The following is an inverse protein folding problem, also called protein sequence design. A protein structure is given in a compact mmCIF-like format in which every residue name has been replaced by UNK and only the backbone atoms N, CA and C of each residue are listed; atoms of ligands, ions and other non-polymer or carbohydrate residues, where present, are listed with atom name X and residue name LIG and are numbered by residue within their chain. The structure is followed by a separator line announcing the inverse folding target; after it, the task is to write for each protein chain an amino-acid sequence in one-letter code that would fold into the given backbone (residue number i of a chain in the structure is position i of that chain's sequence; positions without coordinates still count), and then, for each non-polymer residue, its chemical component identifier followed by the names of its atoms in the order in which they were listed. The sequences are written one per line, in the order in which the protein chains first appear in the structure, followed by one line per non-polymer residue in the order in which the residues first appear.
data_IF_546239092324
#
_entry.id   IF_546239092324
#
_cell.length_a   1.000
_cell.length_b   1.000
_cell.length_c   1.000
_cell.angle_alpha   90.00
_cell.angle_beta   90.00
_cell.angle_gamma   90.00
#
_symmetry.space_group_name_H-M   'P 1'
#
loop_
_entity.id
_entity.type
_entity.pdbx_description
1 polymer ?
#
# COMPACT_ATOMS: atom_id res chain seq x y z
N UNK A 1 45.06 6.26 -11.30
CA UNK A 1 44.05 6.55 -12.02
C UNK A 1 43.07 5.51 -11.76
N UNK A 2 42.49 5.82 -10.84
CA UNK A 2 41.20 4.52 -10.53
C UNK A 2 40.29 4.90 -11.19
N UNK A 3 39.78 4.23 -12.39
CA UNK A 3 38.55 3.91 -12.75
C UNK A 3 37.46 3.72 -11.78
N UNK A 4 36.51 4.42 -11.36
CA UNK A 4 34.92 4.07 -10.68
C UNK A 4 34.23 3.61 -12.01
N UNK A 5 33.97 2.18 -11.32
CA UNK A 5 32.84 1.40 -12.07
C UNK A 5 31.49 1.81 -11.57
N UNK A 6 30.92 2.97 -12.57
CA UNK A 6 29.45 2.97 -12.49
C UNK A 6 29.01 1.36 -12.71
N UNK A 7 28.85 1.00 -11.47
CA UNK A 7 27.38 -0.31 -11.16
C UNK A 7 26.27 0.54 -12.22
N UNK A 8 26.02 -0.13 -13.52
CA UNK A 8 25.03 0.12 -14.19
C UNK A 8 23.50 0.09 -13.54
N UNK A 9 23.08 1.12 -12.90
CA UNK A 9 21.66 1.22 -11.76
C UNK A 9 20.76 0.70 -12.59
N UNK A 10 20.61 -0.93 -11.78
CA UNK A 10 19.54 -1.49 -12.07
C UNK A 10 18.29 -0.13 -11.92
N UNK A 11 17.80 -0.54 -13.40
CA UNK A 11 16.41 0.72 -13.69
C UNK A 11 15.63 -0.59 -12.74
N UNK A 12 14.80 0.18 -12.00
CA UNK A 12 14.04 0.16 -11.25
C UNK A 12 12.72 0.31 -12.03
N UNK A 13 12.21 -1.68 -11.98
CA UNK A 13 10.90 -1.54 -12.90
C UNK A 13 9.94 -0.81 -12.64
N UNK A 14 9.78 0.31 -12.89
CA UNK A 14 8.88 1.38 -12.87
C UNK A 14 7.34 0.52 -13.46
N UNK A 15 5.99 0.98 -12.74
CA UNK A 15 5.11 0.90 -13.31
C UNK A 15 4.79 1.52 -14.83
N UNK A 16 4.49 0.52 -15.87
CA UNK A 16 4.36 1.41 -17.60
C UNK A 16 3.44 2.48 -17.19
N UNK A 17 3.59 3.23 -18.42
CA UNK A 17 2.83 3.90 -18.59
C UNK A 17 1.01 3.64 -18.38
N UNK A 18 0.84 2.62 -18.93
CA UNK A 18 -0.49 2.19 -19.13
C UNK A 18 -1.01 1.75 -17.75
N UNK A 19 -0.29 1.38 -16.87
CA UNK A 19 -0.34 0.39 -15.59
C UNK A 19 -0.45 1.66 -14.53
N UNK A 20 -0.03 2.91 -14.89
CA UNK A 20 -0.12 4.24 -14.16
C UNK A 20 -1.11 5.11 -14.45
N UNK A 21 -1.74 5.00 -15.68
CA UNK A 21 -3.08 5.25 -16.26
C UNK A 21 -4.47 4.48 -15.24
N UNK A 22 -4.26 3.74 -15.66
CA UNK A 22 -4.91 2.74 -14.99
C UNK A 22 -5.45 2.81 -13.55
N UNK A 23 -4.20 2.81 -12.47
CA UNK A 23 -4.22 3.64 -11.27
C UNK A 23 -4.47 4.55 -10.58
N UNK A 24 -4.38 5.78 -11.98
CA UNK A 24 -4.91 6.96 -11.69
C UNK A 24 -6.00 7.59 -11.86
N UNK A 25 -6.71 6.28 -12.84
CA UNK A 25 -8.45 5.92 -13.03
C UNK A 25 -8.81 5.34 -11.72
N UNK A 26 -8.09 4.50 -10.96
CA UNK A 26 -8.92 3.81 -9.83
C UNK A 26 -8.93 4.48 -8.68
N UNK A 27 -7.97 5.41 -8.12
CA UNK A 27 -7.83 6.40 -7.90
C UNK A 27 -8.92 7.71 -7.60
N UNK A 28 -9.17 8.05 -9.03
CA UNK A 28 -9.91 8.96 -9.05
C UNK A 28 -11.55 8.39 -8.70
N UNK A 29 -11.88 6.90 -9.67
CA UNK A 29 -12.82 6.33 -8.86
C UNK A 29 -13.30 6.45 -7.74
N UNK A 30 -12.19 5.96 -7.03
CA UNK A 30 -12.65 5.56 -5.39
C UNK A 30 -12.68 7.48 -4.95
N UNK A 31 -11.91 8.29 -5.17
CA UNK A 31 -12.86 9.22 -4.57
C UNK A 31 -14.26 9.75 -5.00
N UNK A 32 -14.35 9.42 -6.35
CA UNK A 32 -16.21 9.52 -6.42
C UNK A 32 -17.19 8.54 -6.07
N UNK A 33 -16.20 7.93 -4.98
CA UNK A 33 -17.39 6.67 -4.33
C UNK A 33 -17.81 5.73 -5.29
N UNK A 34 -17.15 5.55 -6.49
CA UNK A 34 -17.37 4.38 -7.39
C UNK A 34 -16.62 3.08 -6.83
N UNK A 35 -17.13 2.44 -5.31
CA UNK A 35 -16.09 1.89 -4.72
C UNK A 35 -15.13 0.90 -5.35
N UNK A 36 -16.62 -0.22 -5.68
CA UNK A 36 -16.20 -1.63 -6.52
C UNK A 36 -15.80 -1.57 -7.62
N UNK A 37 -15.74 -0.63 -8.61
CA UNK A 37 -15.16 -0.33 -9.69
C UNK A 37 -13.88 -0.25 -9.74
N UNK A 38 -13.51 0.74 -8.83
CA UNK A 38 -12.18 1.08 -8.32
C UNK A 38 -11.31 0.13 -7.37
N UNK A 39 -12.16 -1.16 -6.67
CA UNK A 39 -11.48 -1.78 -6.04
C UNK A 39 -11.34 -3.21 -7.05
N UNK A 40 -12.24 -3.34 -8.24
CA UNK A 40 -12.07 -4.05 -9.35
C UNK A 40 -10.49 -3.53 -10.21
N UNK A 41 -10.47 -2.39 -10.58
CA UNK A 41 -8.63 -2.32 -11.08
C UNK A 41 -7.93 -2.40 -10.29
N UNK A 42 -7.97 -1.91 -8.82
CA UNK A 42 -6.84 -2.29 -7.95
C UNK A 42 -6.65 -3.69 -7.87
N UNK A 43 -7.34 -4.26 -7.64
CA UNK A 43 -7.22 -6.00 -7.62
C UNK A 43 -6.62 -6.59 -9.10
N UNK A 44 -6.71 -5.94 -10.39
CA UNK A 44 -6.21 -5.97 -11.63
C UNK A 44 -5.19 -5.72 -11.65
N UNK A 45 -4.81 -4.77 -11.42
CA UNK A 45 -3.28 -3.89 -11.54
C UNK A 45 -1.90 -5.04 -10.50
N UNK A 46 -2.75 -5.85 -9.30
CA UNK A 46 -2.00 -6.43 -7.98
C UNK A 46 -1.78 -7.61 -9.12
N UNK A 47 -2.84 -8.24 -10.03
CA UNK A 47 -2.46 -9.70 -10.57
C UNK A 47 -1.49 -9.19 -11.35
N UNK A 48 -1.34 -8.54 -12.26
CA UNK A 48 0.11 -7.74 -13.16
C UNK A 48 0.94 -7.90 -12.61
N UNK A 49 1.40 -7.05 -10.89
CA UNK A 49 2.14 -7.05 -9.86
C UNK A 49 2.72 -8.28 -9.64
N UNK A 50 2.27 -9.28 -9.58
CA UNK A 50 2.45 -10.89 -9.07
C UNK A 50 2.97 -11.57 -10.48
N UNK A 51 2.34 -11.32 -11.39
CA UNK A 51 3.01 -11.62 -12.73
C UNK A 51 4.30 -11.04 -12.89
N UNK A 52 4.03 -9.62 -12.40
CA UNK A 52 5.84 -9.37 -13.12
C UNK A 52 6.65 -9.46 -11.98
N UNK A 53 6.27 -10.02 -10.61
CA UNK A 53 7.43 -10.57 -9.78
C UNK A 53 7.71 -8.90 -8.58
N UNK A 54 6.46 -8.21 -8.97
CA UNK A 54 6.42 -6.96 -7.80
C UNK A 54 5.90 -7.23 -6.68
N UNK A 55 6.42 -7.79 -5.29
CA UNK A 55 5.51 -8.19 -4.32
C UNK A 55 4.99 -7.06 -3.26
N UNK A 56 6.07 -6.58 -3.26
CA UNK A 56 5.29 -5.57 -2.33
C UNK A 56 4.69 -4.03 -2.95
N UNK A 57 4.49 -3.57 -4.18
CA UNK A 57 3.25 -3.33 -4.86
C UNK A 57 1.94 -4.05 -5.29
N UNK A 58 2.49 -5.67 -5.43
CA UNK A 58 0.87 -6.13 -5.46
C UNK A 58 0.57 -6.05 -4.08
N UNK A 59 1.07 -6.35 -2.73
CA UNK A 59 0.88 -5.99 -1.32
C UNK A 59 0.27 -4.68 -1.45
N UNK A 60 0.56 -3.30 -1.45
CA UNK A 60 0.47 -2.00 -1.44
C UNK A 60 -1.77 -2.04 -2.50
N UNK A 61 -1.13 -2.81 -3.85
CA UNK A 61 -2.67 -2.35 -4.28
C UNK A 61 -3.72 -3.76 -3.94
N UNK A 62 -3.46 -4.76 -3.62
CA UNK A 62 -4.09 -5.42 -2.67
C UNK A 62 -4.95 -4.93 -1.71
N UNK A 63 -4.28 -3.89 -0.42
CA UNK A 63 -4.28 -3.51 0.50
C UNK A 63 -5.37 -2.05 0.30
N UNK A 64 -5.49 -1.83 -1.08
CA UNK A 64 -5.99 -0.49 -1.98
C UNK A 64 -7.40 -1.38 -2.27
N UNK A 65 -7.25 -2.24 -2.97
CA UNK A 65 -8.64 -3.12 -3.41
C UNK A 65 -9.44 -3.47 -2.18
N UNK A 66 -9.21 -3.98 -0.79
CA UNK A 66 -9.42 -4.35 0.15
C UNK A 66 -10.37 -3.27 1.05
N UNK A 67 -9.83 -2.38 1.17
CA UNK A 67 -10.19 -0.70 1.30
C UNK A 67 -11.76 -0.60 0.66
N UNK A 68 -10.99 -0.63 -0.38
CA UNK A 68 -12.01 -0.02 -1.71
C UNK A 68 -13.36 -0.81 -1.78
N UNK A 69 -13.22 -2.52 -1.63
CA UNK A 69 -14.46 -3.46 -1.66
C UNK A 69 -15.24 -2.83 0.07
N UNK A 70 -14.60 -2.69 1.26
CA UNK A 70 -14.94 -2.48 1.99
C UNK A 70 -16.19 -1.44 2.37
N UNK A 71 -15.40 -0.13 0.97
CA UNK A 71 -16.34 0.74 1.20
C UNK A 71 -17.24 0.46 0.07
N UNK A 72 -17.12 -0.32 -0.51
CA UNK A 72 -18.48 -1.43 -1.23
C UNK A 72 -19.10 -1.64 -0.73
N UNK A 73 -18.94 -2.34 0.20
CA UNK A 73 -19.90 -3.80 1.17
C UNK A 73 -19.42 -4.68 0.83
N UNK A 74 -18.57 -5.01 -0.06
CA UNK A 74 -18.26 -6.76 -0.42
C UNK A 74 -17.41 -7.03 0.33
N UNK A 75 -18.16 -7.56 1.57
CA UNK A 75 -17.26 -8.23 2.94
C UNK A 75 -16.58 -9.59 2.15
N UNK A 76 -17.00 -10.10 1.27
CA UNK A 76 -15.90 -11.62 0.85
C UNK A 76 -14.71 -10.76 0.17
N UNK A 77 -15.09 -9.92 -1.10
CA UNK A 77 -13.77 -9.34 -1.79
C UNK A 77 -12.64 -9.03 -0.68
N UNK A 78 -13.28 -8.12 0.24
CA UNK A 78 -12.58 -7.26 1.20
C UNK A 78 -11.40 -7.95 1.98
N UNK A 79 -12.49 -9.09 2.56
CA UNK A 79 -11.59 -10.41 3.31
C UNK A 79 -10.48 -10.92 2.71
N UNK A 80 -10.86 -11.54 1.06
CA UNK A 80 -9.52 -11.81 0.45
C UNK A 80 -8.54 -11.06 -0.04
N UNK A 81 -9.01 -9.85 -0.26
CA UNK A 81 -7.88 -8.82 -0.68
C UNK A 81 -6.69 -8.30 0.53
N UNK A 82 -7.49 -8.28 1.97
CA UNK A 82 -7.10 -7.90 2.73
C UNK A 82 -5.78 -9.19 3.14
N UNK A 83 -6.69 -10.50 2.98
CA UNK A 83 -5.73 -11.48 3.50
C UNK A 83 -4.44 -11.77 2.47
N UNK A 84 -5.17 -11.53 1.36
CA UNK A 84 -3.70 -11.80 0.43
C UNK A 84 -2.55 -10.20 0.30
N UNK A 85 -2.72 -9.19 1.13
CA UNK A 85 -2.39 -8.22 1.42
C UNK A 85 -1.27 -8.23 2.60
N UNK A 86 -2.49 -9.22 3.62
CA UNK A 86 -1.12 -9.08 5.19
C UNK A 86 -0.59 -10.42 4.75
N UNK A 87 -0.76 -11.89 4.02
CA UNK A 87 0.59 -12.76 3.98
C UNK A 87 1.41 -11.87 3.39
N UNK A 88 1.21 -11.07 1.91
CA UNK A 88 2.57 -10.32 1.85
C UNK A 88 3.66 -9.86 2.25
N UNK A 89 2.55 -9.11 3.14
CA UNK A 89 3.18 -7.89 3.97
C UNK A 89 4.26 -8.73 5.45
N UNK A 90 3.76 -9.72 5.72
CA UNK A 90 4.58 -10.72 6.70
C UNK A 90 5.62 -11.56 5.64
N UNK A 91 5.47 -12.03 4.64
CA UNK A 91 6.34 -12.80 4.14
C UNK A 91 7.57 -11.87 3.47
N UNK A 92 7.53 -10.55 3.02
CA UNK A 92 8.38 -9.70 2.46
C UNK A 92 9.12 -8.46 3.76
N UNK A 93 8.47 -8.65 4.71
CA UNK A 93 9.44 -7.83 6.38
C UNK A 93 8.56 -6.73 5.70
N UNK A 94 7.35 -6.26 5.56
CA UNK A 94 6.32 -5.05 6.16
C UNK A 94 6.23 -4.93 7.15
N UNK A 95 7.07 -5.08 8.34
CA UNK A 95 6.98 -5.21 9.23
C UNK A 95 5.84 -3.81 9.99
N UNK A 96 6.63 -2.64 9.71
CA UNK A 96 5.82 -1.40 10.18
C UNK A 96 4.33 -1.12 9.67
N UNK A 97 4.40 -1.35 8.20
CA UNK A 97 2.87 -1.65 7.92
C UNK A 97 1.79 -2.74 8.35
N UNK A 98 2.29 -3.57 8.99
CA UNK A 98 1.47 -4.84 8.92
C UNK A 98 0.64 -4.49 9.73
N UNK A 99 0.50 -4.45 10.92
CA UNK A 99 -0.10 -4.17 12.38
C UNK A 99 -0.80 -2.71 12.11
N UNK A 100 -0.76 -1.42 11.40
CA UNK A 100 -1.68 -0.32 10.57
C UNK A 100 -2.57 -0.83 9.73
N UNK A 101 -2.49 -1.57 8.67
CA UNK A 101 -3.06 -1.94 7.64
C UNK A 101 -4.12 -3.15 8.33
N UNK A 102 -4.05 -3.75 9.20
CA UNK A 102 -4.70 -5.22 10.12
C UNK A 102 -5.59 -4.10 10.69
N UNK A 103 -5.08 -3.47 11.57
CA UNK A 103 -6.01 -2.58 12.36
C UNK A 103 -6.54 -1.59 11.73
N UNK A 104 -6.48 -0.82 10.61
CA UNK A 104 -7.63 0.31 10.04
C UNK A 104 -8.45 -0.84 9.16
N UNK A 105 -8.48 -2.14 8.47
CA UNK A 105 -9.21 -2.51 7.53
C UNK A 105 -10.04 -3.02 8.75
N UNK A 106 -9.85 -3.97 9.74
CA UNK A 106 -10.95 -4.70 10.99
C UNK A 106 -11.43 -4.12 11.05
N UNK A 107 -11.19 -2.56 11.50
CA UNK A 107 -12.24 -1.40 11.82
C UNK A 107 -13.01 -1.28 11.18
N UNK A 108 -12.64 -0.92 9.73
CA UNK A 108 -13.85 -0.31 9.07
C UNK A 108 -14.08 -1.69 8.54
N UNK A 109 -14.03 -2.93 8.34
CA UNK A 109 -14.99 -3.52 8.28
C UNK A 109 -16.16 -4.40 9.35
N UNK A 110 -15.89 -3.80 10.77
CA UNK A 110 -16.59 -3.88 11.38
C UNK A 110 -17.77 -2.62 11.22
N UNK A 111 -17.18 -1.24 11.28
CA UNK A 111 -17.74 0.05 11.14
C UNK A 111 -18.70 -0.26 9.89
N UNK A 112 -18.64 -1.21 8.55
CA UNK A 112 -19.60 -1.12 7.79
C UNK A 112 -20.46 -2.16 8.52
N UNK A 113 -20.45 -3.34 9.39
CA UNK A 113 -21.34 -4.04 9.15
C UNK A 113 -20.90 -5.80 9.02
N UNK A 114 -19.36 -5.66 8.26
CA UNK A 114 -18.93 -6.97 8.42
C UNK A 114 -18.09 -7.57 9.40
N UNK A 115 -18.37 -7.67 10.26
CA UNK A 115 -17.90 -8.29 11.45
C UNK A 115 -17.33 -10.18 10.84
N UNK A 116 -18.37 -10.18 10.93
CA UNK A 116 -17.52 -11.99 10.48
C UNK A 116 -16.45 -12.09 9.42
N UNK A 117 -15.90 -11.02 8.66
CA UNK A 117 -14.72 -10.91 7.87
C UNK A 117 -13.96 -10.37 8.81
N UNK A 118 -14.22 -9.51 9.57
CA UNK A 118 -12.75 -8.99 10.44
C UNK A 118 -12.24 -10.24 11.22
N UNK A 119 -13.39 -10.60 12.18
CA UNK A 119 -13.12 -11.86 13.04
C UNK A 119 -12.30 -13.10 12.22
N UNK A 120 -12.75 -13.14 10.97
CA UNK A 120 -11.60 -14.51 10.48
C UNK A 120 -10.70 -13.59 10.15
N UNK A 121 -10.00 -12.64 9.96
CA UNK A 121 -8.91 -11.97 9.46
C UNK A 121 -8.05 -11.52 11.24
N UNK A 122 -9.24 -11.35 12.09
CA UNK A 122 -8.07 -11.56 13.55
C UNK A 122 -8.16 -13.00 14.25
N UNK A 123 -8.27 -13.98 13.65
CA UNK A 123 -8.58 -15.30 13.94
C UNK A 123 -7.31 -15.88 13.22
N UNK A 124 -7.13 -15.59 11.98
CA UNK A 124 -5.86 -15.53 11.24
C UNK A 124 -4.46 -14.93 11.48
N UNK A 125 -4.32 -13.65 11.63
CA UNK A 125 -3.25 -12.88 11.44
C UNK A 125 -3.11 -12.41 13.37
N UNK A 126 -4.09 -12.21 13.92
CA UNK A 126 -3.85 -11.74 15.29
C UNK A 126 -2.85 -11.85 16.00
N UNK A 127 -2.74 -12.97 16.84
CA UNK A 127 -1.07 -13.75 16.91
C UNK A 127 0.30 -13.45 16.55
N UNK A 128 -0.15 -13.23 14.82
CA UNK A 128 1.32 -13.23 13.93
C UNK A 128 1.71 -11.76 14.21
N UNK A 129 0.65 -10.49 14.16
CA UNK A 129 0.85 -9.49 14.26
C UNK A 129 1.42 -9.09 15.56
N UNK A 130 0.76 -9.46 16.43
CA UNK A 130 0.79 -9.04 17.89
C UNK A 130 2.27 -9.65 18.19
N UNK A 131 3.08 -10.17 17.43
CA UNK A 131 4.76 -10.67 17.87
C UNK A 131 5.31 -9.74 17.23
N UNK A 132 4.96 -9.22 16.04
CA UNK A 132 5.82 -7.94 15.20
C UNK A 132 6.55 -6.92 16.30
N UNK A 133 7.53 -6.67 15.61
CA UNK A 133 8.61 -5.68 16.77
C UNK A 133 7.57 -4.32 16.64
N UNK A 134 7.50 -3.48 17.83
CA UNK A 134 6.82 -2.31 17.76
C UNK A 134 7.57 -1.55 17.03
N UNK A 135 6.98 -0.77 16.26
CA UNK A 135 7.28 0.17 15.12
C UNK A 135 8.09 1.56 16.07
N UNK A 136 9.55 1.62 15.53
CA UNK A 136 10.61 2.56 16.51
C UNK A 136 9.83 3.68 16.72
N UNK A 137 9.97 4.37 17.77
CA UNK A 137 9.40 5.60 18.73
C UNK A 137 9.63 6.62 17.50
N UNK A 138 8.69 7.63 17.46
CA UNK A 138 8.40 8.75 16.81
C UNK A 138 9.30 9.82 16.48
N UNK A 139 10.68 9.51 17.22
CA UNK A 139 11.56 10.57 16.95
C UNK A 139 12.38 11.24 15.54
N UNK A 140 12.28 9.53 14.63
CA UNK A 140 12.67 9.91 13.46
C UNK A 140 11.72 10.34 12.90
N UNK A 141 10.48 10.13 12.99
CA UNK A 141 9.14 10.60 12.51
C UNK A 141 9.64 12.49 12.18
N UNK A 142 9.65 13.09 13.22
CA UNK A 142 9.88 14.70 13.55
C UNK A 142 10.86 15.28 12.67
N UNK A 143 11.80 14.88 12.33
CA UNK A 143 12.84 15.26 11.75
C UNK A 143 12.49 14.83 10.07
N UNK A 144 11.37 14.46 9.46
CA UNK A 144 11.03 14.05 8.05
C UNK A 144 10.23 15.70 7.66
N UNK A 145 10.18 15.94 6.46
CA UNK A 145 9.24 17.07 5.94
C UNK A 145 8.08 16.29 5.43
N UNK A 146 7.11 17.75 5.54
CA UNK A 146 5.57 17.06 5.10
C UNK A 146 5.54 16.63 3.45
N UNK A 147 4.65 15.50 3.53
CA UNK A 147 4.74 15.24 1.91
C UNK A 147 3.34 15.68 1.47
N UNK A 148 3.18 15.95 0.29
CA UNK A 148 1.73 15.94 -0.32
C UNK A 148 1.09 15.06 -0.43
N UNK A 149 0.08 15.39 0.45
CA UNK A 149 -1.36 14.61 0.46
C UNK A 149 -2.05 13.36 -0.41
N UNK A 150 -1.86 13.74 -2.01
CA UNK A 150 -1.18 12.72 -2.73
C UNK A 150 -0.54 12.74 -3.75
N UNK A 151 -0.37 11.53 -4.25
CA UNK A 151 1.00 11.59 -5.04
C UNK A 151 0.80 12.05 -6.99
N UNK A 152 1.78 13.02 -6.95
CA UNK A 152 1.23 14.08 -8.21
C UNK A 152 1.41 12.83 -9.46
N UNK A 153 2.03 11.86 -9.21
CA UNK A 153 2.27 10.66 -10.53
C UNK A 153 1.06 9.76 -10.76
N UNK A 154 0.52 9.45 -9.17
CA UNK A 154 -0.57 8.63 -9.71
C UNK A 154 -2.12 8.77 -8.94
N UNK A 155 -2.19 10.18 -7.81
CA UNK A 155 -3.23 10.15 -7.03
C UNK A 155 -3.38 9.74 -6.25
N UNK A 156 -2.48 8.52 -5.63
CA UNK A 156 -2.80 7.88 -4.69
C UNK A 156 -3.10 8.67 -3.27
N UNK A 157 -3.50 8.20 -1.96
CA UNK A 157 -3.23 9.38 -1.21
C UNK A 157 -2.08 8.88 -0.79
N UNK A 158 -0.75 9.88 -0.16
CA UNK A 158 0.34 9.55 0.79
C UNK A 158 0.22 9.97 1.81
N UNK A 159 0.94 9.07 2.91
CA UNK A 159 0.83 8.97 4.32
C UNK A 159 2.27 8.84 4.15
N UNK A 160 3.49 9.91 5.72
CA UNK A 160 4.50 9.60 5.55
C UNK A 160 4.94 8.36 6.24
N UNK A 161 3.86 7.30 6.60
CA UNK A 161 4.28 6.39 7.54
C UNK A 161 4.20 4.98 6.41
N UNK A 162 3.82 5.30 4.98
CA UNK A 162 3.46 4.48 4.52
C UNK A 162 4.03 4.23 2.82
N UNK A 163 5.10 5.12 3.15
CA UNK A 163 6.43 5.47 1.50
C UNK A 163 7.42 4.94 2.41
N UNK A 164 8.19 4.38 1.17
CA UNK A 164 9.75 4.27 1.98
C UNK A 164 10.64 5.59 1.32
N UNK A 165 10.76 6.39 2.69
CA UNK A 165 11.48 7.18 2.90
C UNK A 165 13.20 7.08 2.28
N UNK A 166 13.46 7.79 1.18
CA UNK A 166 14.72 7.79 0.37
C UNK A 166 16.01 8.62 1.86
N UNK A 167 15.19 9.81 1.84
CA UNK A 167 16.24 10.43 3.08
C UNK A 167 15.51 11.61 3.67
N UNK A 168 15.44 12.67 4.29
CA UNK A 168 14.37 13.20 4.84
C UNK A 168 13.48 14.34 4.00
N UNK A 169 14.15 14.59 2.81
CA UNK A 169 13.22 15.40 2.01
C UNK A 169 12.64 14.74 0.67
N UNK A 170 13.35 13.33 0.93
CA UNK A 170 11.81 12.62 -0.42
C UNK A 170 12.00 11.21 0.07
N UNK A 171 10.71 10.94 -0.22
CA UNK A 171 9.64 9.52 -0.30
C UNK A 171 9.43 8.83 -1.67
N UNK A 172 9.58 7.86 -1.52
CA UNK A 172 8.94 6.87 -2.58
C UNK A 172 7.68 6.37 -2.82
N UNK A 173 6.97 6.80 -4.25
CA UNK A 173 5.35 6.78 -3.43
C UNK A 173 5.42 4.99 -3.49
N UNK A 174 4.45 4.39 -2.59
CA UNK A 174 4.30 2.77 -2.44
C UNK A 174 3.40 2.26 -3.82
N UNK A 175 2.86 2.71 -4.00
CA UNK A 175 2.00 2.63 -5.41
C UNK A 175 2.84 3.02 -7.05
N UNK A 176 3.45 3.45 -7.39
CA UNK A 176 4.31 3.89 -8.27
C UNK A 176 5.48 4.21 -8.67
N UNK A 177 5.85 4.10 -7.45
CA UNK A 177 7.47 4.25 -7.08
C UNK A 177 8.10 5.66 -7.26
N UNK A 178 6.99 7.28 -7.76
CA UNK A 178 7.57 8.52 -7.95
C UNK A 178 7.88 8.44 -7.17
N UNK A 179 9.14 9.60 -7.35
CA UNK A 179 9.57 10.15 -6.07
C UNK A 179 8.71 11.71 -5.20
N UNK A 180 8.13 11.78 -4.22
CA UNK A 180 7.60 12.75 -3.63
C UNK A 180 8.56 13.39 -2.99
N UNK A 181 8.28 14.44 -3.30
CA UNK A 181 9.23 15.88 -2.47
C UNK A 181 8.61 16.44 -1.20
N UNK A 182 9.47 16.70 0.01
CA UNK A 182 8.58 17.21 1.11
C UNK A 182 7.87 19.15 0.61
N UNK A 183 7.02 19.30 1.17
CA UNK A 183 6.65 20.68 1.26
C UNK A 183 7.39 21.28 1.71
N UNK A 184 7.57 22.25 1.98
CA UNK A 184 7.77 23.58 2.95
C UNK A 184 6.79 24.14 3.93
#
# INVERSE_FOLDING_TARGET
MFRRFRRPGLARAGISPAQLEVLSNANRLNAQGRFLEAAGMFAGLAQEMQASLHPRREANLRAQAAHAYADGKDAAQSQAQARAALNLFLQYGMAERTPRFYANITHKQRGYGMAAAADTLEKEFGDRIGRLPSPPPTAQVAARGRLPAACPGCGAPVRSDEVSWVDAHSAECSFCGSILQTTT
#
